data_IF_652106768061
#
_entry.id   IF_652106768061
#
_cell.length_a   1.000
_cell.length_b   1.000
_cell.length_c   1.000
_cell.angle_alpha   90.00
_cell.angle_beta   90.00
_cell.angle_gamma   90.00
#
_symmetry.space_group_name_H-M   'P 1'
#
loop_
_entity.id
_entity.type
_entity.pdbx_description
1 polymer ?
#
# COMPACT_ATOMS: atom_id res chain seq x y z
N UNK A 1 2.76 -13.45 13.56
CA UNK A 1 3.35 -12.33 13.28
C UNK A 1 4.60 -11.78 13.89
N UNK A 2 4.19 -11.14 15.36
CA UNK A 2 5.48 -10.49 15.95
C UNK A 2 6.29 -11.68 16.17
N UNK A 3 6.21 -12.51 16.76
CA UNK A 3 7.12 -13.50 17.35
C UNK A 3 7.47 -14.08 16.34
N UNK A 4 6.98 -14.91 15.09
CA UNK A 4 7.71 -15.23 14.06
C UNK A 4 8.58 -14.37 13.32
N UNK A 5 8.50 -12.56 13.41
CA UNK A 5 9.33 -11.53 12.90
C UNK A 5 10.07 -11.71 13.79
N UNK A 6 10.46 -11.99 14.83
CA UNK A 6 11.10 -12.25 16.27
C UNK A 6 11.97 -13.34 15.88
N UNK A 7 11.57 -14.33 15.86
CA UNK A 7 12.37 -15.78 15.48
C UNK A 7 13.20 -15.49 14.22
N UNK A 8 12.71 -14.97 13.06
CA UNK A 8 13.11 -14.86 11.48
C UNK A 8 14.40 -14.37 12.09
N UNK A 9 14.55 -12.72 12.41
CA UNK A 9 15.87 -11.93 12.88
C UNK A 9 17.11 -13.57 13.35
N UNK A 10 16.28 -13.91 14.31
CA UNK A 10 17.17 -14.84 15.36
C UNK A 10 17.91 -15.91 14.05
N UNK A 11 17.18 -16.64 13.09
CA UNK A 11 17.34 -17.56 12.61
C UNK A 11 18.13 -17.07 11.32
N UNK A 12 18.45 -15.39 10.91
CA UNK A 12 19.53 -14.93 10.26
C UNK A 12 20.48 -14.19 11.27
N UNK A 13 20.81 -14.89 12.30
CA UNK A 13 22.00 -14.35 12.91
C UNK A 13 21.89 -12.93 13.63
N UNK A 14 20.74 -12.29 13.57
CA UNK A 14 20.31 -10.67 14.15
C UNK A 14 20.51 -11.15 16.06
N UNK A 15 21.21 -11.05 16.37
CA UNK A 15 21.66 -11.66 17.48
C UNK A 15 21.54 -10.16 18.93
N UNK A 16 21.64 -8.99 18.30
CA UNK A 16 21.97 -8.13 19.11
C UNK A 16 20.42 -7.12 19.13
N UNK A 17 19.74 -7.16 20.20
CA UNK A 17 18.28 -7.19 20.30
C UNK A 17 18.37 -5.22 20.26
N UNK A 18 19.10 -4.57 20.17
CA UNK A 18 19.08 -3.14 19.68
C UNK A 18 18.98 -2.93 18.02
N UNK A 19 19.52 -4.09 17.11
CA UNK A 19 19.54 -3.92 16.22
C UNK A 19 18.23 -4.39 15.22
N UNK A 20 17.76 -5.59 16.33
CA UNK A 20 16.23 -6.31 16.10
C UNK A 20 15.20 -5.29 16.43
N UNK A 21 15.42 -4.24 17.40
CA UNK A 21 14.15 -3.30 17.50
C UNK A 21 13.99 -2.17 16.63
N UNK A 22 15.47 -1.96 15.72
CA UNK A 22 15.40 -1.36 15.10
C UNK A 22 14.33 -1.40 13.45
N UNK A 23 14.96 -2.75 13.12
CA UNK A 23 13.83 -3.71 12.04
C UNK A 23 12.99 -3.64 12.05
N UNK A 24 12.36 -3.61 13.87
CA UNK A 24 10.68 -3.26 13.82
C UNK A 24 10.40 -2.45 13.57
N UNK A 25 10.77 -1.53 13.05
CA UNK A 25 10.21 -0.01 12.82
C UNK A 25 9.93 0.00 12.25
N UNK A 26 10.58 -0.51 10.80
CA UNK A 26 10.75 -0.39 9.23
C UNK A 26 8.86 -0.92 8.93
N UNK A 27 8.45 -1.79 9.33
CA UNK A 27 7.09 -2.31 8.84
C UNK A 27 5.96 -0.92 9.46
N UNK A 28 6.00 -0.60 11.15
CA UNK A 28 5.05 0.44 11.42
C UNK A 28 4.94 1.34 10.55
N UNK A 29 6.29 2.10 10.43
CA UNK A 29 6.65 2.94 9.34
C UNK A 29 6.12 2.70 7.96
N UNK A 30 6.31 1.91 7.39
CA UNK A 30 6.20 1.80 6.15
C UNK A 30 4.11 1.63 5.97
N UNK A 31 3.60 0.74 6.62
CA UNK A 31 2.08 1.05 7.13
C UNK A 31 1.87 2.68 7.19
N UNK A 32 1.92 2.97 8.63
CA UNK A 32 1.78 4.28 9.15
C UNK A 32 1.58 5.91 7.88
N UNK A 33 2.57 5.74 7.40
CA UNK A 33 2.91 6.85 6.08
C UNK A 33 2.18 6.44 4.45
N UNK A 34 1.85 5.08 4.40
CA UNK A 34 0.91 5.11 3.57
C UNK A 34 -0.46 4.89 3.21
N UNK A 35 -0.91 3.71 4.56
CA UNK A 35 -1.95 3.47 4.44
C UNK A 35 -2.76 4.25 5.05
N UNK A 36 -2.03 4.80 6.53
CA UNK A 36 -3.11 5.48 7.67
C UNK A 36 -2.80 7.37 7.00
N UNK A 37 -1.81 8.08 6.95
CA UNK A 37 -1.54 9.24 6.55
C UNK A 37 -1.77 9.92 5.55
N UNK A 38 -1.39 8.83 4.34
CA UNK A 38 -1.96 9.10 3.17
C UNK A 38 -3.48 8.52 2.50
N UNK A 39 -3.20 7.32 2.37
CA UNK A 39 -4.52 6.94 1.55
C UNK A 39 -5.66 6.89 2.14
N UNK A 40 -6.10 6.72 3.49
CA UNK A 40 -7.01 6.94 4.28
C UNK A 40 -7.76 7.90 4.35
N UNK A 41 -7.03 8.70 4.78
CA UNK A 41 -7.12 10.25 4.44
C UNK A 41 -7.95 10.63 3.56
N UNK A 42 -7.02 10.87 1.91
CA UNK A 42 -7.65 10.97 0.69
C UNK A 42 -9.50 10.05 0.67
N UNK A 43 -9.13 8.70 1.06
CA UNK A 43 -10.21 8.21 0.86
C UNK A 43 -11.62 8.60 1.24
N UNK A 44 -11.24 9.05 2.57
CA UNK A 44 -12.79 9.90 3.43
C UNK A 44 -12.75 10.73 2.56
N UNK A 45 -12.10 11.69 2.50
CA UNK A 45 -12.43 12.82 1.59
C UNK A 45 -13.04 12.78 0.40
N UNK A 46 -12.21 11.89 -0.44
CA UNK A 46 -13.02 11.36 -1.72
C UNK A 46 -14.04 10.96 -1.84
N UNK A 47 -14.56 9.86 -1.45
CA UNK A 47 -15.78 9.34 -0.77
C UNK A 47 -16.66 10.41 -0.13
N UNK A 48 -16.56 10.64 1.17
CA UNK A 48 -17.48 11.35 1.56
C UNK A 48 -18.13 12.87 1.13
N UNK A 49 -17.49 13.96 0.08
CA UNK A 49 -17.53 14.50 -0.68
C UNK A 49 -18.23 14.06 -1.45
N UNK A 50 -18.90 12.80 -1.93
CA UNK A 50 -20.04 12.21 -3.25
C UNK A 50 -20.85 11.48 -2.54
N UNK A 51 -22.02 11.97 -1.76
CA UNK A 51 -23.37 11.84 -0.86
C UNK A 51 -23.73 10.71 -2.00
N UNK A 52 -23.81 10.28 -3.46
CA UNK A 52 -24.44 9.59 -3.96
C UNK A 52 -23.09 8.40 -3.77
N UNK A 53 -21.71 8.37 -4.20
CA UNK A 53 -21.17 7.27 -4.20
C UNK A 53 -21.02 6.71 -3.02
N UNK A 54 -21.44 7.56 -1.65
CA UNK A 54 -21.47 6.79 -0.20
C UNK A 54 -22.57 6.13 -0.01
N UNK A 55 -23.89 6.39 -0.43
CA UNK A 55 -25.08 5.46 -0.32
C UNK A 55 -24.60 4.51 -1.49
N UNK A 56 -24.02 4.21 -2.42
CA UNK A 56 -23.70 3.02 -3.23
C UNK A 56 -22.99 2.29 -2.65
N UNK A 57 -22.09 2.78 -2.28
CA UNK A 57 -21.24 1.75 -1.11
C UNK A 57 -21.31 1.14 -0.03
N UNK A 58 -22.44 1.87 0.84
CA UNK A 58 -23.09 1.54 1.94
C UNK A 58 -24.56 0.42 1.32
N UNK A 59 -25.20 0.18 0.34
CA UNK A 59 -25.93 -0.46 -0.19
C UNK A 59 -25.07 -1.88 -0.71
N UNK A 60 -23.82 -1.32 -1.49
CA UNK A 60 -22.82 -2.41 -1.62
C UNK A 60 -22.20 -3.63 -0.61
N UNK A 61 -21.91 -3.08 0.99
CA UNK A 61 -20.88 -3.60 1.78
C UNK A 61 -22.19 -4.66 2.06
N UNK A 62 -22.98 -4.36 2.35
CA UNK A 62 -24.15 -5.47 3.32
C UNK A 62 -24.55 -6.46 2.45
N UNK A 63 -24.92 -6.06 1.32
CA UNK A 63 -25.20 -7.20 0.31
C UNK A 63 -23.61 -8.45 -0.45
N UNK A 64 -22.54 -7.90 -0.07
CA UNK A 64 -21.42 -8.73 -0.90
C UNK A 64 -20.62 -9.25 -0.01
N UNK A 65 -20.27 -8.50 1.44
CA UNK A 65 -19.11 -8.86 2.34
C UNK A 65 -19.82 -9.25 3.80
N UNK A 66 -21.10 -8.48 4.15
CA UNK A 66 -21.22 -8.86 5.66
C UNK A 66 -21.83 -10.47 5.61
N UNK A 67 -20.71 -11.35 7.11
CA UNK A 67 -21.14 -12.82 6.76
C UNK A 67 -22.31 -12.99 7.91
N UNK A 68 -21.76 -12.20 9.30
CA UNK A 68 -23.28 -11.98 10.06
C UNK A 68 -23.27 -10.90 10.39
N UNK A 69 -23.97 -10.59 11.86
CA UNK A 69 -24.33 -9.38 12.55
C UNK A 69 -23.10 -8.51 12.90
N UNK A 70 -22.98 -7.89 12.36
CA UNK A 70 -21.45 -6.98 12.45
C UNK A 70 -20.17 -7.20 11.72
N UNK A 71 -20.26 -8.50 11.28
CA UNK A 71 -19.04 -9.32 10.64
C UNK A 71 -18.70 -9.35 9.45
N UNK A 72 -17.49 -8.27 8.74
CA UNK A 72 -17.30 -8.31 7.76
C UNK A 72 -16.19 -9.17 6.95
N UNK A 73 -16.41 -9.55 5.56
CA UNK A 73 -15.43 -10.71 5.22
C UNK A 73 -14.09 -9.87 4.74
N UNK A 74 -12.96 -9.51 4.71
CA UNK A 74 -11.97 -8.70 4.09
C UNK A 74 -11.99 -9.20 2.44
N UNK A 75 -11.73 -10.92 2.55
CA UNK A 75 -11.50 -11.18 1.17
C UNK A 75 -13.23 -10.49 0.58
N UNK A 76 -14.02 -10.77 0.92
CA UNK A 76 -15.01 -10.61 -0.09
C UNK A 76 -15.37 -8.80 -0.38
N UNK A 77 -14.90 -7.85 0.81
CA UNK A 77 -15.31 -6.41 0.70
C UNK A 77 -13.83 -6.63 -0.87
N UNK A 78 -13.06 -7.04 -0.66
CA UNK A 78 -11.53 -6.79 -1.87
C UNK A 78 -12.05 -7.62 -3.57
N UNK A 79 -12.67 -8.40 -2.95
CA UNK A 79 -13.10 -9.31 -4.47
C UNK A 79 -14.64 -8.48 -4.76
N UNK A 80 -15.85 -8.86 -3.80
CA UNK A 80 -16.91 -8.59 -4.33
C UNK A 80 -17.45 -7.01 -4.06
N UNK A 81 -16.65 -6.24 -3.79
CA UNK A 81 -17.14 -4.89 -3.45
C UNK A 81 -16.21 -3.73 -4.31
N UNK A 82 -16.65 -3.97 -5.45
CA UNK A 82 -16.45 -3.40 -6.77
C UNK A 82 -15.95 -1.70 -6.83
N UNK A 83 -17.07 -0.73 -6.48
CA UNK A 83 -17.01 0.47 -5.89
C UNK A 83 -16.69 0.24 -4.90
N UNK A 84 -16.65 0.06 -3.75
CA UNK A 84 -15.26 0.77 -2.84
C UNK A 84 -13.74 0.45 -2.99
N UNK A 85 -13.41 -0.32 -3.83
CA UNK A 85 -11.95 -0.98 -4.34
C UNK A 85 -11.78 0.32 -5.92
N UNK A 86 -12.71 0.36 -6.58
CA UNK A 86 -12.28 1.47 -7.59
C UNK A 86 -12.36 2.99 -7.24
N UNK A 87 -13.14 3.46 -6.29
CA UNK A 87 -12.94 4.89 -5.23
C UNK A 87 -12.12 4.57 -4.98
N UNK A 88 -11.43 3.89 -4.16
CA UNK A 88 -9.74 3.94 -3.47
C UNK A 88 -8.74 3.50 -4.28
N UNK A 89 -8.98 2.94 -5.61
CA UNK A 89 -7.35 2.68 -6.46
C UNK A 89 -7.87 4.19 -7.40
N UNK A 90 -9.14 5.08 -7.57
CA UNK A 90 -9.22 6.47 -8.05
C UNK A 90 -8.22 7.44 -6.93
N UNK A 91 -8.90 7.41 -6.09
CA UNK A 91 -8.37 8.20 -4.75
C UNK A 91 -6.74 8.15 -4.90
N UNK A 92 -6.06 7.04 -4.91
CA UNK A 92 -4.64 6.82 -4.97
C UNK A 92 -4.11 7.07 -6.36
N UNK A 93 -4.88 6.89 -7.33
CA UNK A 93 -4.35 7.60 -8.54
C UNK A 93 -3.78 9.31 -8.66
N UNK A 94 -5.20 9.78 -7.56
CA UNK A 94 -5.36 11.54 -7.60
C UNK A 94 -4.60 11.96 -6.53
N UNK A 95 -4.32 11.47 -5.21
CA UNK A 95 -3.63 12.07 -4.68
C UNK A 95 -2.30 11.72 -3.90
N UNK A 96 -2.19 10.47 -4.09
CA UNK A 96 -1.17 9.32 -3.47
C UNK A 96 -0.33 9.45 -4.68
N UNK A 97 1.04 9.96 -4.93
CA UNK A 97 1.69 10.05 -6.00
C UNK A 97 2.96 8.88 -5.49
N UNK A 98 3.25 8.35 -6.65
CA UNK A 98 4.56 7.19 -6.24
C UNK A 98 5.40 7.12 -7.16
N UNK A 99 6.85 7.41 -6.48
CA UNK A 99 7.99 7.30 -6.73
C UNK A 99 8.85 6.02 -6.82
N UNK A 100 9.46 6.07 -8.01
CA UNK A 100 10.19 4.26 -8.05
C UNK A 100 11.47 4.84 -8.42
N UNK A 101 12.44 5.13 -7.67
CA UNK A 101 14.23 5.57 -7.68
C UNK A 101 14.76 4.12 -7.91
N UNK A 102 15.66 4.01 -9.17
CA UNK A 102 16.51 2.78 -9.20
C UNK A 102 17.79 3.14 -9.49
N UNK A 103 18.85 2.84 -8.81
CA UNK A 103 20.33 2.93 -9.08
C UNK A 103 20.53 1.94 -10.62
N UNK A 104 21.44 2.86 -11.24
CA UNK A 104 22.05 2.18 -12.80
C UNK A 104 23.57 1.88 -12.10
N UNK A 105 23.26 0.23 -12.47
CA UNK A 105 24.60 -0.62 -12.22
C UNK A 105 25.60 -0.43 -13.17
N UNK A 106 24.89 -0.25 -14.23
CA UNK A 106 25.90 -0.93 -15.28
C UNK A 106 24.98 -0.06 -16.41
N UNK A 107 25.61 0.51 -17.76
CA UNK A 107 25.13 0.61 -18.83
C UNK A 107 24.01 0.12 -19.49
N UNK A 108 22.76 0.78 -19.54
CA UNK A 108 21.95 -0.05 -19.96
C UNK A 108 21.24 0.99 -21.03
N UNK A 109 20.66 0.13 -22.44
CA UNK A 109 19.57 0.77 -23.55
C UNK A 109 18.19 0.43 -22.95
N UNK A 110 17.66 1.44 -22.82
CA UNK A 110 16.09 1.22 -22.43
C UNK A 110 14.93 1.76 -23.67
N UNK A 111 14.34 0.80 -23.84
CA UNK A 111 13.32 0.91 -25.04
C UNK A 111 14.26 1.41 -26.61
N UNK A 112 15.38 0.71 -26.81
CA UNK A 112 16.46 0.67 -27.65
C UNK A 112 16.84 2.23 -28.36
N UNK A 113 16.36 3.05 -27.48
CA UNK A 113 16.75 4.62 -27.25
C UNK A 113 17.17 5.21 -26.72
N UNK A 114 17.34 5.34 -25.45
CA UNK A 114 17.49 5.44 -23.97
C UNK A 114 19.40 4.67 -23.23
N UNK A 115 20.50 5.30 -23.45
CA UNK A 115 21.13 4.67 -23.03
C UNK A 115 21.76 5.56 -21.82
N UNK A 116 21.13 5.13 -20.60
CA UNK A 116 21.04 4.76 -19.21
C UNK A 116 22.79 4.29 -18.98
N UNK A 117 23.73 5.94 -18.66
CA UNK A 117 24.88 5.60 -18.31
C UNK A 117 24.79 4.81 -16.48
N UNK A 118 25.85 3.79 -16.20
CA UNK A 118 26.08 3.83 -14.72
C UNK A 118 26.07 4.99 -13.68
N UNK A 119 25.81 4.75 -12.92
CA UNK A 119 25.67 5.90 -11.65
C UNK A 119 25.18 6.09 -10.92
N UNK A 120 24.23 6.96 -12.31
CA UNK A 120 23.12 7.62 -11.78
C UNK A 120 21.60 7.00 -11.21
N UNK A 121 20.83 7.61 -10.42
CA UNK A 121 19.73 7.12 -10.05
C UNK A 121 18.09 7.97 -10.95
N UNK A 122 17.48 6.51 -11.80
CA UNK A 122 16.88 6.92 -12.10
C UNK A 122 15.07 6.90 -11.07
N UNK A 123 14.42 8.20 -11.15
CA UNK A 123 13.29 7.87 -10.82
C UNK A 123 11.87 8.11 -11.63
N UNK A 124 11.59 6.99 -11.91
CA UNK A 124 9.90 6.80 -12.35
C UNK A 124 8.82 7.63 -11.36
N UNK A 125 7.77 8.08 -11.99
CA UNK A 125 6.95 8.81 -11.44
C UNK A 125 5.47 7.59 -11.71
N UNK A 126 4.58 6.93 -11.03
CA UNK A 126 3.51 6.36 -11.25
C UNK A 126 2.22 6.48 -10.72
#
# INVERSE_FOLDING_TARGET
MLKERHQFHLDYGITDPDERAKLEVAIPLGFKVNAAAGTTLWDVCNVFSRPELVRKIRDEIPASALVSHGVLSADKLRLSCPRLNLACKETMRLYVPSASARLVHEDVLVADQWLLRKGPIVCGFL
#
